data_IF_806772927216
#
_entry.id   IF_806772927216
#
_cell.length_a   1.000
_cell.length_b   1.000
_cell.length_c   1.000
_cell.angle_alpha   90.00
_cell.angle_beta   90.00
_cell.angle_gamma   90.00
#
_symmetry.space_group_name_H-M   'P 1'
#
loop_
_entity.id
_entity.type
_entity.pdbx_description
1 polymer ?
#
# COMPACT_ATOMS: atom_id res chain seq x y z
N UNK A 1 14.27 -5.85 -4.17
CA UNK A 1 13.37 -4.93 -3.67
C UNK A 1 11.71 -5.72 -3.68
N UNK A 2 10.53 -5.10 -2.64
CA UNK A 2 9.66 -5.58 -3.35
C UNK A 2 8.80 -4.67 -4.01
N UNK A 3 9.24 -4.59 -5.37
CA UNK A 3 8.20 -2.95 -5.93
C UNK A 3 7.09 -2.24 -5.16
N UNK A 4 6.44 -3.65 -5.05
CA UNK A 4 4.88 -3.01 -4.40
C UNK A 4 4.55 -2.79 -3.33
N UNK A 5 5.18 -3.77 -2.25
CA UNK A 5 5.16 -3.38 -1.13
C UNK A 5 6.36 -2.42 -0.33
N UNK A 6 7.17 -1.86 -1.19
CA UNK A 6 7.89 -0.68 -1.09
C UNK A 6 7.12 0.08 -1.32
N UNK A 7 6.26 0.60 -2.67
CA UNK A 7 5.69 1.50 -3.05
C UNK A 7 4.47 1.80 -2.07
N UNK A 8 3.86 0.68 -1.69
CA UNK A 8 2.66 1.16 -0.60
C UNK A 8 3.23 1.44 0.44
N UNK A 9 4.46 1.11 1.29
CA UNK A 9 5.07 2.26 2.43
C UNK A 9 5.53 3.36 2.20
N UNK A 10 5.79 3.48 0.97
CA UNK A 10 6.46 4.71 0.73
C UNK A 10 4.89 5.94 0.34
N UNK A 11 3.63 5.28 -0.41
CA UNK A 11 2.62 6.06 -0.30
C UNK A 11 2.54 6.40 1.58
N UNK A 12 2.33 5.42 2.34
CA UNK A 12 2.26 5.89 3.81
C UNK A 12 3.21 6.85 4.47
N UNK A 13 4.51 6.57 4.15
CA UNK A 13 5.29 7.31 4.85
C UNK A 13 5.23 8.68 4.16
N UNK A 14 4.75 8.92 3.29
CA UNK A 14 4.76 10.48 2.52
C UNK A 14 3.38 11.19 3.16
N UNK A 15 2.28 10.42 3.60
CA UNK A 15 1.49 10.89 4.11
C UNK A 15 1.64 11.24 5.83
N UNK A 16 2.73 10.79 6.05
CA UNK A 16 3.24 10.54 7.81
C UNK A 16 2.32 9.58 8.37
N UNK A 17 1.83 8.75 8.09
CA UNK A 17 1.02 8.03 8.56
C UNK A 17 1.56 6.83 9.40
N UNK A 18 0.82 6.44 10.44
CA UNK A 18 1.19 5.04 11.38
C UNK A 18 0.78 4.27 10.58
N UNK A 19 0.95 2.70 10.84
CA UNK A 19 0.45 1.69 10.03
C UNK A 19 -0.84 1.15 10.16
N UNK A 20 -1.23 1.65 11.75
CA UNK A 20 -2.07 1.09 11.90
C UNK A 20 -3.34 2.52 11.44
N UNK A 21 -3.50 3.65 11.23
CA UNK A 21 -3.73 4.72 10.79
C UNK A 21 -4.28 4.48 9.37
N UNK A 22 -3.29 4.11 8.65
CA UNK A 22 -3.12 4.02 7.21
C UNK A 22 -3.91 2.71 6.87
N UNK A 23 -3.86 1.60 7.43
CA UNK A 23 -4.43 0.13 7.64
C UNK A 23 -6.17 0.66 7.42
N UNK A 24 -6.26 1.47 8.43
CA UNK A 24 -7.82 1.80 9.08
C UNK A 24 -8.08 2.77 7.47
N UNK A 25 -7.58 3.40 7.06
CA UNK A 25 -8.09 4.28 5.79
C UNK A 25 -8.03 3.34 4.94
N UNK A 26 -7.39 2.27 4.13
CA UNK A 26 -7.39 1.44 3.09
C UNK A 26 -8.57 0.36 3.69
N UNK A 27 -9.08 0.33 5.27
CA UNK A 27 -9.91 -1.19 5.45
C UNK A 27 -9.37 -2.49 5.48
N UNK A 28 -8.05 -2.35 5.58
CA UNK A 28 -7.09 -3.60 6.65
C UNK A 28 -7.13 -3.67 7.76
N UNK A 29 -6.21 -5.14 7.99
CA UNK A 29 -5.94 -4.68 9.74
C UNK A 29 -4.21 -4.57 9.32
N UNK A 30 -3.65 -3.50 10.40
CA UNK A 30 -2.09 -3.77 10.83
C UNK A 30 -1.72 -4.57 10.14
N UNK A 31 -1.82 -6.00 10.66
CA UNK A 31 -1.06 -7.10 10.13
C UNK A 31 -0.74 -7.01 8.71
N UNK A 32 -2.17 -6.91 8.39
CA UNK A 32 -2.15 -7.29 6.90
C UNK A 32 -1.26 -6.51 5.73
N UNK A 33 -1.52 -5.38 6.37
CA UNK A 33 -0.51 -3.73 5.93
C UNK A 33 0.85 -4.32 6.04
N UNK A 34 1.39 -4.90 7.33
CA UNK A 34 2.90 -5.36 7.40
C UNK A 34 3.37 -6.37 6.56
N UNK A 35 2.20 -7.03 6.00
CA UNK A 35 2.66 -8.15 5.18
C UNK A 35 2.47 -7.95 3.73
N UNK A 36 1.93 -6.85 3.67
CA UNK A 36 2.28 -6.28 2.16
C UNK A 36 3.31 -5.17 2.18
N UNK A 37 3.83 -4.63 3.22
CA UNK A 37 4.95 -3.55 3.32
C UNK A 37 5.89 -4.66 3.00
N UNK A 38 5.94 -5.82 3.65
CA UNK A 38 7.15 -6.65 3.94
C UNK A 38 7.31 -7.52 2.00
N UNK A 39 6.53 -7.48 1.72
CA UNK A 39 6.21 -8.24 0.50
C UNK A 39 5.76 -9.86 0.44
N UNK A 40 5.21 -10.14 1.59
CA UNK A 40 4.69 -11.30 2.06
C UNK A 40 3.40 -11.98 1.71
N UNK A 41 2.61 -10.60 1.13
CA UNK A 41 0.86 -10.55 0.61
C UNK A 41 0.81 -9.66 -0.42
N UNK A 42 0.22 -9.41 -1.28
CA UNK A 42 -0.30 -8.71 -2.64
C UNK A 42 -1.09 -7.93 -1.87
N UNK A 43 -1.81 -6.70 -1.81
CA UNK A 43 -2.94 -6.34 -1.91
C UNK A 43 -3.96 -7.07 -2.59
N UNK A 44 -5.50 -6.93 -2.28
CA UNK A 44 -6.42 -7.04 -2.73
C UNK A 44 -7.07 -6.21 -3.80
N UNK A 45 -7.55 -6.68 -4.76
CA UNK A 45 -8.73 -5.61 -5.55
C UNK A 45 -9.03 -4.46 -4.76
N UNK A 46 -9.66 -4.88 -3.32
CA UNK A 46 -10.45 -3.60 -2.75
C UNK A 46 -9.45 -3.02 -2.23
N UNK A 47 -8.07 -3.53 -1.47
CA UNK A 47 -7.07 -2.66 -1.15
C UNK A 47 -6.40 -1.66 -2.29
N UNK A 48 -6.31 -1.95 -3.39
CA UNK A 48 -5.92 -1.28 -4.44
C UNK A 48 -7.23 -0.34 -4.98
N UNK A 49 -7.95 -0.59 -4.55
CA UNK A 49 -9.36 0.36 -4.87
C UNK A 49 -9.38 1.24 -3.43
N UNK A 50 -8.81 1.00 -2.52
CA UNK A 50 -8.83 2.02 -1.61
C UNK A 50 -7.53 3.06 -1.38
N UNK A 51 -6.50 2.65 -1.87
CA UNK A 51 -5.19 3.08 -2.23
C UNK A 51 -5.35 4.41 -2.99
N UNK A 52 -6.34 4.46 -4.33
CA UNK A 52 -6.63 4.64 -5.30
C UNK A 52 -7.50 6.30 -4.79
N UNK A 53 -8.83 5.50 -3.87
CA UNK A 53 -9.41 6.71 -3.82
C UNK A 53 -9.15 7.14 -2.86
N UNK A 54 -8.37 6.99 -1.67
CA UNK A 54 -7.45 7.49 -0.34
C UNK A 54 -6.72 8.60 -0.43
N UNK A 55 -5.80 8.03 -1.61
CA UNK A 55 -3.85 8.54 -1.54
C UNK A 55 -3.89 9.01 -2.96
N UNK A 56 -5.26 9.07 -4.37
CA UNK A 56 -5.15 8.93 -5.21
C UNK A 56 -3.66 8.44 -6.07
N UNK A 57 -3.44 7.16 -5.63
CA UNK A 57 -2.61 6.31 -6.35
C UNK A 57 -3.22 5.67 -7.54
N UNK A 58 -2.16 6.00 -8.85
CA UNK A 58 -2.06 6.11 -9.75
C UNK A 58 -1.61 4.18 -9.65
N UNK A 59 -2.53 2.95 -10.38
CA UNK A 59 -2.28 1.68 -10.32
C UNK A 59 -1.29 1.34 -10.69
N UNK A 60 -0.85 1.95 -12.63
CA UNK A 60 0.27 1.68 -13.06
C UNK A 60 1.35 1.93 -12.98
N UNK A 61 1.43 3.22 -12.06
CA UNK A 61 2.78 2.94 -11.28
C UNK A 61 2.93 2.28 -10.23
N UNK A 62 2.20 2.00 -9.47
CA UNK A 62 2.47 0.66 -8.70
C UNK A 62 2.71 -0.40 -9.18
N UNK A 63 2.26 -0.75 -10.59
CA UNK A 63 2.83 -1.72 -11.00
C UNK A 63 3.81 -2.17 -11.65
N UNK A 64 4.53 -0.67 -11.89
CA UNK A 64 5.71 -0.74 -12.93
C UNK A 64 7.12 -1.34 -12.30
N UNK A 65 7.55 -1.89 -13.17
CA UNK A 65 8.72 -2.71 -12.50
C UNK A 65 10.15 -1.55 -12.79
N UNK A 66 10.85 -1.52 -11.64
CA UNK A 66 12.19 -0.61 -12.11
C UNK A 66 12.68 -1.41 -12.42
N UNK A 67 13.53 -1.69 -14.01
CA UNK A 67 14.94 -1.83 -14.56
C UNK A 67 16.14 -1.90 -13.65
#
# INVERSE_FOLDING_TARGET
MNAIGDKVKAIRLQHNLKQVTFAEKIRISQGRLSEIEQGKTKPSAETLFELRKQFNVDLNWLFEEEN
#
